data_IF_941195073382
#
_entry.id   IF_941195073382
#
_cell.length_a   1.000
_cell.length_b   1.000
_cell.length_c   1.000
_cell.angle_alpha   90.00
_cell.angle_beta   90.00
_cell.angle_gamma   90.00
#
_symmetry.space_group_name_H-M   'P 1'
#
loop_
_entity.id
_entity.type
_entity.pdbx_description
1 polymer ?
#
# COMPACT_ATOMS: atom_id res chain seq x y z
N UNK A 1 -23.22 19.49 21.51
CA UNK A 1 -23.17 19.37 19.96
C UNK A 1 -21.59 19.79 19.92
N UNK A 2 -20.97 18.80 18.84
CA UNK A 2 -19.60 18.73 18.02
C UNK A 2 -20.10 20.42 17.56
N UNK A 3 -18.59 21.09 17.10
CA UNK A 3 -18.36 21.98 16.74
C UNK A 3 -18.64 21.29 15.11
N UNK A 4 -19.01 22.29 14.01
CA UNK A 4 -19.40 21.96 12.88
C UNK A 4 -18.77 21.56 12.58
N UNK A 5 -17.78 20.39 12.01
CA UNK A 5 -16.95 20.07 10.93
C UNK A 5 -17.25 21.15 9.84
N UNK A 6 -16.07 21.66 9.73
CA UNK A 6 -16.11 22.28 8.01
C UNK A 6 -16.44 21.06 6.96
N UNK A 7 -16.86 21.44 5.96
CA UNK A 7 -17.59 20.70 5.15
C UNK A 7 -16.51 19.84 3.84
N UNK A 8 -15.92 18.73 4.33
CA UNK A 8 -15.08 18.33 3.06
C UNK A 8 -13.55 17.05 3.80
N UNK A 9 -13.69 16.63 2.49
CA UNK A 9 -12.84 15.38 3.32
C UNK A 9 -11.19 15.64 3.37
N UNK A 10 -10.60 14.04 3.60
CA UNK A 10 -9.18 14.77 4.10
C UNK A 10 -8.49 15.65 3.45
N UNK A 11 -8.37 16.00 1.88
CA UNK A 11 -7.54 17.19 1.57
C UNK A 11 -8.02 18.65 2.29
N UNK A 12 -9.24 18.82 2.44
CA UNK A 12 -9.59 20.05 3.59
C UNK A 12 -8.17 21.10 4.34
N UNK A 13 -8.22 21.88 3.85
CA UNK A 13 -7.31 22.71 5.01
C UNK A 13 -5.28 22.89 4.14
N UNK A 14 -5.42 21.72 3.27
CA UNK A 14 -4.20 21.78 2.47
C UNK A 14 -4.19 23.17 1.36
N UNK A 15 -2.90 23.47 1.42
CA UNK A 15 -2.36 24.78 0.92
C UNK A 15 -2.94 25.12 -0.72
N UNK A 16 -3.61 26.07 -1.01
CA UNK A 16 -3.96 26.29 -2.55
C UNK A 16 -2.85 26.10 -3.60
N UNK A 17 -3.38 25.36 -4.39
CA UNK A 17 -2.41 24.87 -5.90
C UNK A 17 -1.03 25.80 -6.23
N UNK A 18 -1.52 27.33 -6.18
CA UNK A 18 -0.24 28.11 -6.41
C UNK A 18 0.78 28.35 -5.34
N UNK A 19 0.64 27.42 -4.29
CA UNK A 19 1.37 27.82 -2.85
C UNK A 19 2.11 26.12 -2.88
N UNK A 20 1.56 25.07 -4.16
CA UNK A 20 2.41 23.91 -3.38
C UNK A 20 3.02 23.42 -4.58
N UNK A 21 4.61 23.68 -4.72
CA UNK A 21 5.66 23.50 -5.74
C UNK A 21 5.07 22.26 -6.73
N UNK A 22 5.64 22.43 -7.90
CA UNK A 22 5.41 21.03 -8.09
C UNK A 22 6.55 19.38 -7.86
N UNK A 23 5.93 18.75 -7.73
CA UNK A 23 6.17 17.55 -7.09
C UNK A 23 7.43 17.17 -8.15
N UNK A 24 9.05 17.01 -7.70
CA UNK A 24 9.78 16.50 -8.05
C UNK A 24 9.91 14.73 -8.59
N UNK A 25 8.40 14.24 -7.94
CA UNK A 25 8.58 12.37 -8.07
C UNK A 25 7.86 12.09 -9.18
N UNK A 26 7.41 13.07 -9.55
CA UNK A 26 6.51 12.66 -11.06
C UNK A 26 7.18 13.91 -12.16
N UNK A 27 8.30 13.19 -13.44
CA UNK A 27 7.81 13.57 -14.42
C UNK A 27 6.71 14.20 -15.34
N UNK A 28 6.99 14.80 -16.13
CA UNK A 28 5.92 15.58 -17.13
C UNK A 28 5.06 14.33 -17.69
N UNK A 29 6.25 13.57 -17.93
CA UNK A 29 5.66 11.80 -18.71
C UNK A 29 4.95 11.15 -18.04
N UNK A 30 5.07 11.25 -16.68
CA UNK A 30 4.68 10.27 -16.12
C UNK A 30 3.13 10.74 -15.48
N UNK A 31 2.52 12.35 -15.30
CA UNK A 31 1.82 12.81 -15.18
C UNK A 31 1.12 12.40 -16.25
N UNK A 32 1.32 12.75 -17.22
CA UNK A 32 0.42 12.65 -18.59
C UNK A 32 0.14 11.09 -18.74
N UNK A 33 0.61 10.04 -18.83
CA UNK A 33 0.71 8.67 -18.79
C UNK A 33 -0.30 8.73 -17.85
N UNK A 34 -0.59 8.71 -16.11
CA UNK A 34 -1.65 8.79 -15.35
C UNK A 34 -3.03 9.10 -15.40
N UNK A 35 -2.60 10.67 -16.43
CA UNK A 35 -3.98 11.60 -16.88
C UNK A 35 -4.32 10.84 -17.90
N UNK A 36 -4.09 10.12 -18.69
CA UNK A 36 -4.41 9.21 -20.17
C UNK A 36 -4.91 8.06 -19.24
N UNK A 37 -4.46 7.13 -18.26
CA UNK A 37 -5.31 6.40 -18.32
C UNK A 37 -6.44 6.49 -17.67
N UNK A 38 -6.65 7.72 -16.71
CA UNK A 38 -7.79 7.87 -15.90
C UNK A 38 -8.86 8.54 -16.91
N UNK A 39 -8.36 9.12 -17.70
CA UNK A 39 -9.47 10.02 -18.53
C UNK A 39 -9.88 8.63 -19.25
N UNK A 40 -9.04 7.28 -19.70
CA UNK A 40 -9.70 6.43 -20.26
C UNK A 40 -10.81 5.51 -19.70
N UNK A 41 -10.20 5.05 -18.36
CA UNK A 41 -10.97 4.27 -17.58
C UNK A 41 -11.52 5.04 -16.35
N UNK A 42 -12.05 6.12 -16.55
CA UNK A 42 -12.64 7.01 -15.55
C UNK A 42 -12.07 6.52 -14.11
N UNK A 43 -13.16 7.26 -13.01
CA UNK A 43 -12.79 6.86 -11.62
C UNK A 43 -13.71 5.56 -10.74
N UNK A 44 -14.45 5.35 -11.92
CA UNK A 44 -15.87 4.32 -11.33
C UNK A 44 -15.33 3.39 -10.60
N UNK A 45 -14.41 2.55 -11.63
CA UNK A 45 -14.01 0.90 -10.72
C UNK A 45 -12.87 1.06 -9.73
N UNK A 46 -11.29 2.42 -9.38
CA UNK A 46 -10.61 2.40 -8.12
C UNK A 46 -11.62 3.15 -7.11
N UNK A 47 -12.50 4.15 -7.42
CA UNK A 47 -13.46 4.38 -6.52
C UNK A 47 -14.68 3.40 -5.60
N UNK A 48 -14.55 2.22 -6.71
CA UNK A 48 -15.95 1.31 -5.89
C UNK A 48 -15.11 0.37 -4.60
N UNK A 49 -13.98 0.11 -5.13
CA UNK A 49 -13.32 -0.67 -4.35
C UNK A 49 -13.62 -0.07 -2.80
N UNK A 50 -13.16 1.26 -2.46
CA UNK A 50 -13.76 1.69 -1.18
C UNK A 50 -15.40 1.74 -0.40
N UNK A 51 -15.95 1.78 -1.72
CA UNK A 51 -17.33 1.65 -1.66
C UNK A 51 -17.48 0.41 -1.34
N UNK A 52 -16.62 -1.07 -1.59
CA UNK A 52 -17.01 -1.83 -1.27
C UNK A 52 -16.41 -2.57 0.46
N UNK A 53 -16.28 -2.23 0.65
CA UNK A 53 -14.79 -2.30 2.07
C UNK A 53 -15.96 -3.10 3.15
N UNK A 54 -17.07 -2.64 3.30
CA UNK A 54 -18.05 -3.66 4.19
C UNK A 54 -18.81 -5.09 3.97
N UNK A 55 -19.34 -5.16 1.97
CA UNK A 55 -18.99 -6.32 1.48
C UNK A 55 -18.12 -6.92 1.61
N UNK A 56 -16.69 -6.63 1.58
CA UNK A 56 -15.21 -7.13 1.40
C UNK A 56 -14.96 -8.07 2.74
N UNK A 57 -15.57 -6.76 4.17
CA UNK A 57 -15.19 -7.57 5.43
C UNK A 57 -16.78 -8.83 5.22
N UNK A 58 -17.67 -8.68 4.98
CA UNK A 58 -18.48 -9.27 5.38
C UNK A 58 -18.18 -10.88 5.12
N UNK A 59 -17.35 -10.78 3.50
CA UNK A 59 -17.25 -12.22 2.68
C UNK A 59 -15.75 -12.49 3.43
N UNK A 60 -15.15 -11.71 4.38
CA UNK A 60 -13.76 -12.16 4.57
C UNK A 60 -13.93 -12.59 6.22
N UNK A 61 -15.03 -12.66 6.91
CA UNK A 61 -15.66 -13.42 7.76
C UNK A 61 -15.91 -14.74 7.86
N UNK A 62 -15.97 -15.64 6.49
CA UNK A 62 -15.47 -16.85 6.55
C UNK A 62 -14.10 -17.35 6.91
N UNK A 63 -13.16 -16.20 7.03
CA UNK A 63 -11.75 -16.80 7.18
C UNK A 63 -11.01 -15.99 8.18
N UNK A 64 -12.33 -15.67 9.33
CA UNK A 64 -11.62 -15.08 10.43
C UNK A 64 -11.20 -16.11 11.45
N UNK A 65 -10.21 -15.25 12.22
CA UNK A 65 -9.15 -16.80 13.03
C UNK A 65 -8.01 -16.79 12.04
N UNK A 66 -7.92 -16.97 10.99
CA UNK A 66 -6.73 -18.03 10.19
C UNK A 66 -5.69 -16.89 9.67
N UNK A 67 -4.33 -17.45 9.93
CA UNK A 67 -3.40 -17.36 9.88
C UNK A 67 -3.09 -17.40 8.38
N UNK A 68 -2.04 -16.09 8.15
CA UNK A 68 -1.35 -16.01 6.70
C UNK A 68 0.03 -17.10 7.02
N UNK A 69 -0.04 -18.30 6.56
CA UNK A 69 1.18 -19.21 6.68
C UNK A 69 2.33 -19.23 5.88
N UNK A 70 1.82 -18.36 4.48
CA UNK A 70 3.18 -18.06 3.26
C UNK A 70 4.13 -17.27 3.74
N UNK A 71 5.35 -17.12 3.59
CA UNK A 71 6.17 -15.72 3.46
C UNK A 71 5.84 -14.78 3.19
N UNK A 72 5.94 -13.82 3.65
CA UNK A 72 5.28 -12.43 3.46
C UNK A 72 6.25 -11.51 3.98
N UNK A 73 6.36 -10.37 3.15
CA UNK A 73 7.19 -9.03 3.27
C UNK A 73 6.11 -7.84 3.06
N UNK A 74 6.79 -7.37 4.03
CA UNK A 74 5.99 -5.61 3.78
C UNK A 74 6.86 -4.77 4.09
N UNK A 75 7.02 -4.13 3.25
CA UNK A 75 8.13 -2.58 3.02
C UNK A 75 7.00 -1.51 3.89
N UNK A 76 7.45 -0.96 4.91
CA UNK A 76 6.75 0.32 5.25
C UNK A 76 7.75 1.33 4.44
N UNK A 77 7.02 2.46 4.67
CA UNK A 77 7.66 3.72 4.03
C UNK A 77 7.67 4.78 5.72
N UNK A 78 8.43 5.36 6.45
CA UNK A 78 8.77 6.11 7.31
C UNK A 78 8.24 7.76 7.42
N UNK A 79 7.71 8.00 6.37
CA UNK A 79 6.95 9.33 6.28
C UNK A 79 5.45 9.23 5.90
N UNK A 80 5.35 8.19 5.51
CA UNK A 80 3.44 7.75 5.35
C UNK A 80 2.73 7.58 6.56
N UNK A 81 1.78 8.75 6.55
CA UNK A 81 0.91 9.06 7.54
C UNK A 81 0.29 7.76 8.27
N UNK A 82 -0.62 6.64 6.76
CA UNK A 82 -1.71 6.09 6.97
C UNK A 82 -0.97 4.94 7.39
N UNK A 83 -0.01 3.99 6.90
CA UNK A 83 0.10 2.99 8.16
C UNK A 83 1.98 2.81 8.48
N UNK A 84 2.22 3.66 9.05
CA UNK A 84 3.05 3.79 10.45
C UNK A 84 3.66 2.27 10.20
N UNK A 85 5.19 2.46 10.36
CA UNK A 85 5.99 1.65 11.07
C UNK A 85 5.88 0.95 12.35
N UNK A 86 5.49 1.87 13.20
CA UNK A 86 4.89 1.36 14.78
C UNK A 86 3.65 0.62 14.62
N UNK A 87 2.51 0.41 13.35
CA UNK A 87 1.23 -0.45 13.37
C UNK A 87 1.66 -1.80 13.02
N UNK A 88 2.95 -2.04 13.02
CA UNK A 88 3.32 -3.52 13.17
C UNK A 88 2.97 -4.39 14.25
N UNK A 89 3.70 -3.73 15.01
CA UNK A 89 3.80 -3.73 16.48
C UNK A 89 2.58 -3.86 17.08
N UNK A 90 1.74 -2.41 16.62
CA UNK A 90 0.16 -2.32 17.27
C UNK A 90 -0.32 -3.30 17.40
N UNK A 91 -0.57 -3.39 15.66
CA UNK A 91 -1.69 -4.60 15.30
C UNK A 91 -1.29 -5.90 15.63
N UNK A 92 0.10 -6.32 16.51
CA UNK A 92 0.43 -7.38 15.93
C UNK A 92 0.72 -8.68 15.20
N UNK A 93 1.31 -7.48 13.97
CA UNK A 93 0.80 -8.01 12.70
C UNK A 93 1.17 -9.49 12.56
N UNK A 94 2.62 -9.92 13.79
CA UNK A 94 3.28 -11.24 13.30
C UNK A 94 2.29 -12.28 14.19
N UNK A 95 1.22 -12.15 14.95
CA UNK A 95 0.47 -12.93 15.13
C UNK A 95 -0.95 -13.65 14.35
N UNK A 96 -0.80 -12.50 13.13
CA UNK A 96 -1.79 -13.17 11.96
C UNK A 96 -0.47 -13.64 11.03
N UNK A 97 0.31 -13.42 10.67
CA UNK A 97 1.08 -13.79 9.63
C UNK A 97 2.69 -13.99 10.53
N UNK A 98 2.70 -15.40 10.63
CA UNK A 98 3.80 -16.13 11.58
C UNK A 98 5.08 -15.80 11.08
N UNK A 99 5.17 -15.88 9.65
CA UNK A 99 6.34 -15.42 8.77
C UNK A 99 6.93 -14.38 7.86
N UNK A 100 6.07 -13.08 8.51
CA UNK A 100 6.35 -11.50 8.00
C UNK A 100 7.58 -11.35 8.22
N UNK A 101 8.47 -11.02 7.05
CA UNK A 101 9.83 -10.24 7.35
C UNK A 101 9.10 -8.59 7.45
N UNK A 102 9.39 -7.57 8.06
CA UNK A 102 9.43 -6.05 7.80
C UNK A 102 10.37 -5.50 7.77
N UNK A 103 10.77 -4.59 7.02
CA UNK A 103 11.33 -3.43 6.58
C UNK A 103 10.94 -2.34 6.11
N UNK A 104 11.38 -1.47 6.77
CA UNK A 104 11.10 0.51 6.54
C UNK A 104 11.83 0.74 5.90
N UNK A 105 11.39 1.93 5.04
CA UNK A 105 12.18 2.94 4.00
C UNK A 105 12.17 4.28 4.52
N UNK A 106 13.20 4.40 5.71
CA UNK A 106 12.50 5.69 6.91
C UNK A 106 12.43 7.21 5.88
N UNK A 107 13.10 7.28 4.60
CA UNK A 107 12.76 8.63 4.25
C UNK A 107 11.86 8.73 2.86
N UNK A 108 10.99 7.37 2.91
CA UNK A 108 9.75 7.47 1.53
C UNK A 108 8.78 7.98 2.23
N UNK A 109 7.72 8.63 1.34
CA UNK A 109 6.31 8.82 1.71
C UNK A 109 5.68 7.18 0.96
N UNK A 110 4.42 7.84 0.93
CA UNK A 110 3.36 6.85 0.59
C UNK A 110 3.33 5.79 -1.12
N UNK A 111 4.48 6.76 -1.42
CA UNK A 111 4.65 6.00 -2.78
C UNK A 111 6.35 5.40 -2.79
N UNK A 112 6.17 4.54 -1.85
CA UNK A 112 7.78 3.96 -1.92
C UNK A 112 8.54 3.40 -2.91
N UNK A 113 7.83 2.68 -3.78
CA UNK A 113 8.21 2.43 -5.21
C UNK A 113 8.47 3.06 -6.21
N UNK A 114 8.24 4.68 -6.21
CA UNK A 114 8.59 5.55 -6.84
C UNK A 114 9.75 6.38 -6.22
N UNK A 115 9.46 6.62 -4.63
CA UNK A 115 10.24 7.75 -4.30
C UNK A 115 11.83 6.95 -3.25
N UNK A 116 11.34 5.65 -3.67
CA UNK A 116 13.05 4.86 -2.94
C UNK A 116 13.48 3.82 -4.07
N UNK A 117 12.80 3.65 -5.05
CA UNK A 117 13.14 3.01 -6.39
C UNK A 117 14.42 1.47 -6.57
N UNK A 118 15.43 2.22 -6.15
CA UNK A 118 16.58 1.54 -5.86
C UNK A 118 16.81 0.62 -4.09
N UNK A 119 15.88 1.80 -3.05
CA UNK A 119 16.13 1.06 -1.78
C UNK A 119 15.10 0.04 -1.72
N UNK A 120 14.18 -0.03 -2.31
CA UNK A 120 12.56 -0.78 -2.39
C UNK A 120 13.15 -1.98 -3.20
N UNK A 121 13.61 -1.98 -4.41
CA UNK A 121 14.11 -2.63 -5.12
C UNK A 121 15.22 -3.45 -4.57
N UNK A 122 15.98 -3.24 -4.24
CA UNK A 122 16.99 -4.25 -3.56
C UNK A 122 16.47 -4.50 -2.14
N UNK A 123 15.75 -4.00 -1.52
CA UNK A 123 15.00 -5.15 -0.30
C UNK A 123 13.85 -6.05 -0.55
N UNK A 124 13.33 -5.91 -1.95
CA UNK A 124 12.52 -7.40 -2.27
C UNK A 124 13.53 -7.77 -3.33
N UNK A 125 14.42 -8.08 -4.00
CA UNK A 125 15.19 -8.64 -4.67
C UNK A 125 15.95 -9.61 -3.36
N UNK A 126 16.56 -8.76 -2.17
CA UNK A 126 17.17 -9.38 -1.48
C UNK A 126 16.12 -10.53 -0.31
N UNK A 127 15.03 -9.93 -0.46
CA UNK A 127 14.11 -11.11 -0.14
C UNK A 127 13.81 -11.82 -0.77
N UNK A 128 13.45 -11.98 -2.27
CA UNK A 128 13.15 -13.20 -2.89
C UNK A 128 14.35 -14.16 -3.35
N UNK A 129 15.22 -13.67 -2.99
CA UNK A 129 17.11 -14.30 -3.04
C UNK A 129 16.82 -15.49 -1.91
N UNK A 130 16.39 -14.37 -0.57
CA UNK A 130 16.46 -15.40 0.65
C UNK A 130 15.45 -16.78 0.63
N UNK A 131 14.38 -16.53 -0.41
CA UNK A 131 13.23 -18.40 -0.73
C UNK A 131 13.57 -18.68 -1.09
N UNK A 132 12.96 -20.16 -0.94
CA UNK A 132 13.56 -21.16 -1.14
C UNK A 132 12.09 -21.26 -2.39
N UNK A 133 12.76 -21.63 -3.54
CA UNK A 133 12.04 -21.83 -4.75
C UNK A 133 11.04 -22.60 -4.34
N UNK A 134 9.92 -22.87 -5.21
CA UNK A 134 8.87 -23.33 -5.25
C UNK A 134 9.45 -24.68 -5.62
N UNK A 135 9.12 -25.94 -4.83
CA UNK A 135 9.28 -26.84 -5.48
C UNK A 135 8.45 -27.66 -6.02
N UNK A 136 8.48 -27.88 -7.59
CA UNK A 136 7.25 -28.16 -8.37
C UNK A 136 7.05 -29.66 -8.41
N UNK A 137 6.20 -29.60 -7.42
CA UNK A 137 5.65 -30.97 -6.14
C UNK A 137 3.83 -30.60 -6.95
N UNK A 138 3.36 -29.66 -7.34
CA UNK A 138 2.22 -29.16 -7.55
C UNK A 138 1.96 -29.45 -9.12
N UNK A 139 3.14 -29.68 -10.49
CA UNK A 139 2.80 -29.58 -11.28
C UNK A 139 2.55 -31.28 -11.99
N UNK A 140 2.73 -32.01 -11.06
CA UNK A 140 2.56 -33.68 -11.36
C UNK A 140 1.07 -33.93 -10.99
N UNK A 141 0.09 -32.99 -10.85
CA UNK A 141 -1.05 -33.46 -10.38
C UNK A 141 -2.13 -32.61 -11.23
N UNK A 142 -1.36 -32.21 -12.78
CA UNK A 142 -2.51 -31.69 -13.78
C UNK A 142 -2.00 -32.45 -14.97
#
# INVERSE_FOLDING_TARGET
>A
RLPPTVKGGTLVGMPPKHRCPRSEMLSEADVKYYAAQFSHSGYFGPVSWYRNVERNWQWMRGTAGRKVEQPALMVSAGRDPVLKASMVKSLKMHDWIPKLVHKNVDEAGHWVLQEKPEEANRIICEWLDGLQPIRSSYLSRL
#
